data_IF_048535184055
#
_entry.id   IF_048535184055
#
_cell.length_a   1.000
_cell.length_b   1.000
_cell.length_c   1.000
_cell.angle_alpha   90.00
_cell.angle_beta   90.00
_cell.angle_gamma   90.00
#
_symmetry.space_group_name_H-M   'P 1'
#
loop_
_entity.id
_entity.type
_entity.pdbx_description
1 polymer ?
#
# COMPACT_ATOMS: atom_id res chain seq x y z
N UNK A 1 13.88 -1.34 10.64
CA UNK A 1 12.81 -0.54 10.57
C UNK A 1 13.04 0.14 9.27
N UNK A 2 13.28 -0.46 8.31
CA UNK A 2 13.54 -0.37 7.04
C UNK A 2 12.30 -0.27 5.76
N UNK A 3 11.36 -0.18 6.00
CA UNK A 3 10.00 -0.46 5.13
C UNK A 3 8.92 -0.78 5.76
N UNK A 4 7.75 0.05 5.13
CA UNK A 4 6.67 -0.32 4.80
C UNK A 4 5.64 -0.86 5.36
N UNK A 5 6.74 -1.72 5.71
CA UNK A 5 6.17 -3.18 7.31
C UNK A 5 6.28 -2.33 8.31
N UNK A 6 5.25 -2.39 9.45
CA UNK A 6 5.18 -3.19 10.65
C UNK A 6 5.83 -4.28 10.82
N UNK A 7 6.75 -4.39 11.71
CA UNK A 7 7.08 -5.98 11.93
C UNK A 7 6.61 -5.82 13.62
N UNK A 8 6.78 -7.06 13.73
CA UNK A 8 5.81 -8.06 15.13
C UNK A 8 6.42 -7.34 16.42
N UNK A 9 5.73 -7.10 17.26
CA UNK A 9 5.96 -6.55 18.97
C UNK A 9 5.60 -5.01 19.04
N UNK A 10 5.78 -4.24 18.06
CA UNK A 10 5.93 -3.02 18.15
C UNK A 10 4.37 -2.41 18.03
N UNK A 11 3.40 -3.07 17.52
CA UNK A 11 1.85 -2.61 18.37
C UNK A 11 1.24 -3.34 19.74
N UNK A 12 -0.25 -2.33 19.89
CA UNK A 12 -0.57 -3.06 20.76
C UNK A 12 -1.66 -3.95 20.74
N UNK A 13 -1.63 -4.68 21.21
CA UNK A 13 -2.59 -6.34 21.01
C UNK A 13 -3.75 -5.73 20.07
N UNK A 14 -4.38 -4.99 20.64
CA UNK A 14 -6.18 -4.32 19.85
C UNK A 14 -5.85 -4.03 18.58
N UNK A 15 -4.80 -3.21 18.46
CA UNK A 15 -4.65 -2.54 17.05
C UNK A 15 -4.33 -3.49 15.89
N UNK A 16 -3.46 -4.64 16.38
CA UNK A 16 -3.41 -5.68 15.15
C UNK A 16 -4.67 -6.40 14.72
N UNK A 17 -4.88 -6.74 15.92
CA UNK A 17 -6.47 -7.50 16.33
C UNK A 17 -7.81 -6.89 15.37
N UNK A 18 -7.36 -5.15 15.69
CA UNK A 18 -8.53 -4.75 14.06
C UNK A 18 -8.51 -4.33 13.24
N UNK A 19 -6.54 -4.42 13.09
CA UNK A 19 -6.02 -4.24 11.66
C UNK A 19 -6.23 -5.86 10.93
N UNK A 20 -6.26 -6.58 11.56
CA UNK A 20 -6.64 -8.06 10.91
C UNK A 20 -8.51 -8.33 10.96
N UNK A 21 -9.37 -8.18 11.54
CA UNK A 21 -10.72 -7.99 11.13
C UNK A 21 -10.98 -6.72 9.99
N UNK A 22 -10.40 -5.76 9.80
CA UNK A 22 -11.25 -5.08 8.70
C UNK A 22 -10.34 -5.20 7.55
N UNK A 23 -8.91 -6.24 7.36
CA UNK A 23 -8.38 -6.54 6.47
C UNK A 23 -9.17 -7.82 5.50
N UNK A 24 -9.59 -8.47 6.49
CA UNK A 24 -10.31 -9.50 6.51
C UNK A 24 -11.93 -9.60 6.30
N UNK A 25 -12.61 -8.33 6.08
CA UNK A 25 -14.08 -7.90 6.04
C UNK A 25 -13.60 -7.68 4.75
N UNK A 26 -12.81 -6.26 4.41
CA UNK A 26 -12.01 -5.87 3.01
C UNK A 26 -11.95 -7.09 2.18
N UNK A 27 -11.21 -8.01 2.18
CA UNK A 27 -10.61 -9.12 1.31
C UNK A 27 -12.15 -10.25 1.23
N UNK A 28 -12.80 -10.42 2.58
CA UNK A 28 -13.60 -11.16 1.93
C UNK A 28 -15.03 -10.46 1.01
N UNK A 29 -14.98 -8.83 1.53
CA UNK A 29 -16.67 -8.27 0.48
C UNK A 29 -15.48 -7.87 -1.56
N UNK A 30 -14.16 -8.10 -1.21
CA UNK A 30 -13.86 -7.73 -2.90
C UNK A 30 -13.71 -9.28 -3.61
N UNK A 31 -13.26 -10.43 -2.82
CA UNK A 31 -13.50 -11.53 -2.83
C UNK A 31 -15.44 -12.40 -3.49
N UNK A 32 -15.84 -11.51 -2.61
CA UNK A 32 -17.79 -11.70 -3.05
C UNK A 32 -17.87 -10.93 -4.60
N UNK A 33 -17.52 -10.04 -4.36
CA UNK A 33 -17.48 -8.64 -5.63
C UNK A 33 -16.88 -9.28 -6.81
N UNK A 34 -15.96 -9.73 -6.93
CA UNK A 34 -15.03 -10.41 -7.84
C UNK A 34 -15.05 -11.92 -8.13
N UNK A 35 -15.90 -12.73 -7.97
CA UNK A 35 -15.96 -14.16 -7.20
C UNK A 35 -16.55 -15.13 -8.59
N UNK A 36 -17.20 -13.61 -9.94
CA UNK A 36 -17.71 -14.07 -10.78
C UNK A 36 -16.73 -13.46 -11.94
N UNK A 37 -15.90 -12.96 -11.90
CA UNK A 37 -14.50 -12.25 -12.46
C UNK A 37 -13.96 -13.22 -14.12
N UNK A 38 -13.79 -12.73 -14.78
CA UNK A 38 -13.12 -13.54 -16.14
C UNK A 38 -11.61 -14.55 -15.50
N UNK A 39 -11.43 -15.23 -15.77
CA UNK A 39 -10.45 -15.92 -15.07
C UNK A 39 -8.90 -14.59 -15.88
N UNK A 40 -8.97 -14.40 -16.71
CA UNK A 40 -7.91 -13.24 -17.44
C UNK A 40 -7.38 -12.20 -16.29
N UNK A 41 -8.29 -11.80 -15.59
CA UNK A 41 -8.38 -10.90 -14.40
C UNK A 41 -7.53 -11.67 -13.24
N UNK A 42 -7.89 -12.90 -12.99
CA UNK A 42 -7.29 -13.53 -11.99
C UNK A 42 -5.68 -13.83 -12.24
N UNK A 43 -5.66 -13.97 -13.61
CA UNK A 43 -4.22 -14.46 -14.38
C UNK A 43 -3.50 -13.36 -14.17
N UNK A 44 -4.06 -12.11 -14.55
CA UNK A 44 -3.45 -10.39 -14.37
C UNK A 44 -3.37 -10.42 -12.95
N UNK A 45 -4.05 -10.60 -11.75
CA UNK A 45 -3.58 -10.27 -10.34
C UNK A 45 -2.86 -11.39 -9.81
N UNK A 46 -2.70 -12.60 -10.31
CA UNK A 46 -1.16 -13.24 -9.77
C UNK A 46 0.13 -12.80 -10.49
N UNK A 47 0.03 -12.22 -11.66
CA UNK A 47 1.57 -11.82 -12.24
C UNK A 47 1.59 -10.59 -11.56
N UNK A 48 0.84 -9.35 -11.51
CA UNK A 48 0.97 -8.43 -10.65
C UNK A 48 1.57 -8.46 -9.40
N UNK A 49 0.81 -9.27 -8.58
CA UNK A 49 0.98 -10.18 -6.90
C UNK A 49 2.36 -10.40 -7.08
N UNK A 50 2.71 -11.55 -8.31
CA UNK A 50 4.45 -11.86 -7.78
C UNK A 50 5.43 -10.94 -8.53
N UNK A 51 5.33 -9.88 -9.12
CA UNK A 51 5.74 -8.42 -9.14
C UNK A 51 5.86 -7.97 -8.32
N UNK A 52 5.04 -7.49 -7.46
CA UNK A 52 4.95 -6.74 -6.49
C UNK A 52 5.53 -7.64 -5.05
N UNK A 53 5.85 -9.00 -4.76
CA UNK A 53 5.94 -9.58 -4.19
C UNK A 53 7.48 -9.57 -4.32
N UNK A 54 8.42 -9.56 -5.87
CA UNK A 54 9.68 -9.32 -6.22
C UNK A 54 10.04 -8.18 -5.40
N UNK A 55 9.48 -6.91 -6.11
CA UNK A 55 9.92 -5.80 -5.88
C UNK A 55 9.93 -5.51 -4.10
N UNK A 56 9.10 -6.07 -3.52
CA UNK A 56 9.56 -5.44 -2.13
C UNK A 56 10.21 -6.92 -1.33
N UNK A 57 10.39 -7.85 -2.46
CA UNK A 57 11.62 -8.46 -1.32
C UNK A 57 13.11 -7.96 -1.81
N UNK A 58 13.32 -7.34 -2.77
CA UNK A 58 14.59 -6.66 -3.20
C UNK A 58 14.44 -5.10 -2.54
N UNK A 59 15.65 -5.11 -2.01
CA UNK A 59 15.69 -3.79 -1.25
C UNK A 59 16.78 -2.80 -2.13
N UNK A 60 16.10 -1.74 -2.90
CA UNK A 60 17.12 -0.78 -3.57
C UNK A 60 17.58 0.43 -2.30
N UNK A 61 18.59 -0.04 -2.03
CA UNK A 61 19.77 0.33 -1.04
C UNK A 61 19.41 0.04 -0.09
N UNK A 62 19.51 0.86 1.42
CA UNK A 62 19.52 0.55 2.55
C UNK A 62 17.81 0.52 3.22
N UNK A 63 17.37 1.32 2.39
CA UNK A 63 16.16 1.56 3.96
C UNK A 63 14.81 1.80 2.61
N UNK A 64 14.75 1.37 0.83
CA UNK A 64 13.81 1.65 0.53
C UNK A 64 13.39 0.26 -0.72
N UNK A 65 12.23 -0.04 -0.87
CA UNK A 65 11.38 -1.17 -1.50
C UNK A 65 10.61 -0.24 -2.58
N UNK A 66 10.18 -0.77 -3.73
CA UNK A 66 9.42 -0.65 -4.55
C UNK A 66 7.87 -1.47 -3.89
N UNK A 67 6.75 -0.81 -4.06
CA UNK A 67 5.92 -1.85 -3.27
C UNK A 67 5.15 -1.67 -4.90
N UNK A 68 4.80 -1.12 -5.99
CA UNK A 68 4.05 -1.16 -6.99
C UNK A 68 2.40 -1.29 -6.49
N UNK A 69 2.34 -0.69 -5.14
CA UNK A 69 0.97 -0.50 -4.77
C UNK A 69 0.01 0.57 -6.25
N UNK A 70 0.62 1.63 -6.49
CA UNK A 70 0.04 1.93 -7.19
C UNK A 70 -0.34 1.74 -8.34
N UNK A 71 0.31 1.29 -8.91
CA UNK A 71 0.31 0.41 -10.55
C UNK A 71 -0.47 -0.78 -10.06
N UNK A 72 -0.45 -1.37 -9.40
CA UNK A 72 -1.31 -2.52 -9.05
C UNK A 72 -3.27 -2.14 -8.85
N UNK A 73 -2.93 -1.26 -8.29
CA UNK A 73 -4.49 -0.50 -8.18
C UNK A 73 -5.06 -0.03 -9.57
N UNK A 74 -3.88 1.15 -10.23
CA UNK A 74 -4.58 1.32 -11.54
C UNK A 74 -4.90 0.00 -12.05
N UNK A 75 -4.46 -0.57 -12.25
CA UNK A 75 -4.28 -2.20 -13.45
C UNK A 75 -6.05 -3.00 -13.01
N UNK A 76 -5.49 -3.54 -11.38
CA UNK A 76 -6.33 -4.16 -10.87
C UNK A 76 -8.03 -3.49 -10.67
N UNK A 77 -7.81 -2.39 -9.81
CA UNK A 77 -8.72 -1.47 -9.55
C UNK A 77 -8.27 -1.62 -7.99
N UNK A 78 -9.28 -1.14 -7.02
CA UNK A 78 -9.23 -1.34 -5.32
C UNK A 78 -9.50 -2.62 -4.92
N UNK A 79 -10.41 -3.38 -5.59
CA UNK A 79 -11.01 -4.55 -4.74
C UNK A 79 -9.86 -6.13 -5.20
N UNK A 80 -9.24 -6.14 -6.13
CA UNK A 80 -8.50 -7.16 -6.78
C UNK A 80 -7.29 -6.72 -6.48
N UNK A 81 -7.28 -5.07 -6.72
CA UNK A 81 -5.41 -4.75 -6.12
C UNK A 81 -5.29 -5.16 -4.47
N UNK A 82 -6.36 -4.66 -3.51
CA UNK A 82 -6.33 -4.76 -2.51
C UNK A 82 -6.07 -6.30 -1.81
N UNK A 83 -6.54 -7.55 -2.97
CA UNK A 83 -6.33 -8.56 -2.66
C UNK A 83 -4.94 -9.46 -2.76
N UNK A 84 -3.94 -8.47 -4.20
CA UNK A 84 -3.14 -9.03 -4.34
C UNK A 84 -1.96 -8.32 -3.32
N UNK A 85 -2.24 -7.31 -2.64
CA UNK A 85 -1.75 -7.04 -1.26
C UNK A 85 -1.58 -7.55 -0.06
N UNK A 86 -2.35 -7.88 0.13
CA UNK A 86 -3.13 -8.91 1.12
C UNK A 86 -2.24 -9.49 1.38
N UNK A 87 -2.34 -10.65 0.08
CA UNK A 87 -1.32 -11.59 -0.26
C UNK A 87 -0.07 -11.67 -0.19
N UNK A 88 0.50 -10.89 -0.72
CA UNK A 88 1.45 -10.18 -0.91
C UNK A 88 2.23 -10.24 0.44
N UNK A 89 1.18 -9.56 1.57
CA UNK A 89 2.04 -8.99 2.81
C UNK A 89 2.27 -10.25 3.70
N UNK A 90 0.86 -11.14 3.14
CA UNK A 90 0.89 -12.64 4.00
C UNK A 90 2.30 -13.81 3.52
N UNK A 91 2.68 -13.61 2.16
CA UNK A 91 4.07 -14.28 1.58
C UNK A 91 4.86 -13.62 2.04
N UNK A 92 5.08 -11.85 2.53
CA UNK A 92 6.54 -11.77 2.98
C UNK A 92 6.88 -12.00 4.71
N UNK A 93 5.23 -11.90 4.91
CA UNK A 93 5.76 -12.40 6.81
C UNK A 93 5.81 -13.54 6.93
N UNK A 94 5.31 -14.67 6.29
CA UNK A 94 5.83 -15.58 6.17
C UNK A 94 7.10 -16.16 5.32
N UNK A 95 7.74 -14.98 4.86
CA UNK A 95 9.42 -15.34 4.67
C UNK A 95 10.47 -14.46 5.76
N UNK A 96 10.04 -14.08 6.93
CA UNK A 96 10.34 -13.37 7.81
C UNK A 96 10.29 -11.59 7.18
N UNK A 97 10.03 -10.97 6.25
CA UNK A 97 9.95 -9.72 5.84
C UNK A 97 8.38 -9.06 6.04
N UNK A 98 8.81 -8.23 7.28
CA UNK A 98 7.55 -7.86 8.27
C UNK A 98 7.03 -8.94 9.47
N UNK A 99 5.62 -8.33 10.12
CA UNK A 99 5.45 -9.36 11.01
C UNK A 99 3.87 -10.01 11.08
N UNK A 100 3.67 -11.24 11.26
CA UNK A 100 2.70 -12.15 11.19
C UNK A 100 1.64 -11.75 11.75
N UNK A 101 1.90 -11.20 12.88
CA UNK A 101 0.77 -10.13 13.22
C UNK A 101 0.24 -9.07 13.25
N UNK A 102 1.00 -8.78 12.40
CA UNK A 102 0.71 -7.36 11.70
C UNK A 102 0.24 -7.06 10.07
N UNK A 103 -0.08 -8.32 9.56
CA UNK A 103 -0.01 -8.59 8.12
C UNK A 103 -1.37 -7.73 7.74
N UNK A 104 -2.42 -7.56 8.56
CA UNK A 104 -3.62 -6.82 8.29
C UNK A 104 -3.67 -5.83 8.05
N UNK A 105 -2.90 -4.60 9.61
CA UNK A 105 -2.49 -3.75 8.74
C UNK A 105 -1.77 -3.00 8.11
N UNK A 106 -0.34 -3.91 7.82
CA UNK A 106 0.51 -3.65 6.42
C UNK A 106 -0.35 -3.50 5.31
N UNK A 107 -1.24 -4.88 5.35
CA UNK A 107 -2.10 -4.85 3.65
C UNK A 107 -3.26 -3.61 3.55
N UNK A 108 -3.63 -2.58 5.11
CA UNK A 108 -4.57 -1.78 4.85
C UNK A 108 -3.44 -0.63 4.63
N UNK A 109 -2.68 -0.59 4.89
CA UNK A 109 -1.71 0.70 4.86
C UNK A 109 -1.44 0.46 3.12
N UNK A 110 -0.64 -0.72 2.28
CA UNK A 110 -0.70 -0.50 0.94
C UNK A 110 -1.65 -0.34 0.20
N UNK A 111 -3.07 -0.88 0.82
CA UNK A 111 -4.58 -0.78 0.74
C UNK A 111 -4.61 0.39 0.34
N UNK A 112 -4.64 1.68 1.02
CA UNK A 112 -4.83 2.63 1.19
C UNK A 112 -3.79 3.53 -0.15
N UNK A 113 -3.01 2.82 -0.83
CA UNK A 113 -2.41 2.95 -2.16
C UNK A 113 -3.27 2.61 -3.38
N UNK A 114 -3.51 1.26 -3.22
CA UNK A 114 -4.42 0.77 -4.30
C UNK A 114 -5.34 1.32 -4.44
N UNK A 115 -6.31 1.69 -3.37
CA UNK A 115 -7.66 2.05 -3.37
C UNK A 115 -8.13 3.35 -4.31
N UNK A 116 -7.22 4.28 -4.30
CA UNK A 116 -7.11 5.44 -5.00
C UNK A 116 -6.75 5.43 -6.25
N UNK A 117 -5.98 4.44 -6.38
CA UNK A 117 -5.21 4.56 -7.79
C UNK A 117 -6.00 4.86 -9.10
N UNK A 118 -6.54 3.66 -9.00
CA UNK A 118 -7.75 3.84 -10.19
C UNK A 118 -8.80 4.99 -10.66
N UNK A 119 -9.07 5.61 -9.79
CA UNK A 119 -10.03 6.27 -9.89
C UNK A 119 -9.33 8.02 -10.02
N UNK A 120 -7.83 8.08 -9.75
CA UNK A 120 -7.09 9.00 -9.78
C UNK A 120 -6.61 9.38 -11.04
N UNK A 121 -6.13 8.07 -11.74
CA UNK A 121 -5.69 7.43 -12.81
C UNK A 121 -6.89 7.81 -13.53
N UNK A 122 -7.98 7.55 -13.50
CA UNK A 122 -8.60 7.80 -14.99
C UNK A 122 -9.50 9.34 -15.04
N UNK A 123 -9.24 10.01 -13.79
CA UNK A 123 -9.25 11.57 -13.70
C UNK A 123 -8.53 11.94 -14.14
N UNK A 124 -6.85 11.72 -13.97
CA UNK A 124 -5.56 12.45 -14.96
C UNK A 124 -5.69 12.22 -16.01
N UNK A 125 -6.40 11.01 -16.65
CA UNK A 125 -5.85 10.83 -18.12
C UNK A 125 -7.22 11.38 -18.97
N UNK A 126 -7.95 12.17 -17.99
CA UNK A 126 -8.86 12.90 -19.03
C UNK A 126 -7.47 13.96 -19.80
N UNK A 127 -7.09 14.23 -19.09
CA UNK A 127 -5.98 15.86 -19.59
C UNK A 127 -4.43 15.32 -19.54
N UNK A 128 -3.97 14.11 -19.53
CA UNK A 128 -2.25 14.01 -19.56
C UNK A 128 -2.03 12.47 -20.69
N UNK A 129 -0.94 12.37 -21.01
CA UNK A 129 -0.98 11.35 -21.20
C UNK A 129 -0.55 10.25 -20.23
N UNK A 130 -1.00 8.81 -20.43
CA UNK A 130 -0.50 7.63 -19.75
C UNK A 130 0.49 7.93 -18.83
N UNK A 131 1.76 7.97 -19.25
CA UNK A 131 3.47 8.01 -18.42
C UNK A 131 2.73 9.01 -17.16
N UNK A 132 1.96 10.21 -17.52
CA UNK A 132 2.42 11.48 -16.63
C UNK A 132 1.05 11.34 -15.62
N UNK A 133 -0.04 10.70 -16.04
CA UNK A 133 -1.36 10.49 -15.42
C UNK A 133 -1.11 9.37 -14.28
N UNK A 134 -0.23 8.34 -14.75
CA UNK A 134 0.68 7.53 -14.14
C UNK A 134 1.43 8.15 -12.87
N UNK A 135 2.18 8.93 -13.31
CA UNK A 135 3.34 9.27 -12.06
C UNK A 135 3.08 9.97 -10.83
N UNK A 136 1.75 11.15 -11.28
CA UNK A 136 1.08 11.98 -10.83
C UNK A 136 0.20 11.28 -9.76
N UNK A 137 -1.01 9.72 -10.18
CA UNK A 137 -1.06 8.57 -9.66
C UNK A 137 -0.41 8.13 -8.48
N UNK A 138 1.02 7.84 -8.47
CA UNK A 138 1.62 6.97 -8.10
C UNK A 138 1.91 7.96 -6.37
N UNK A 139 2.36 8.98 -6.98
CA UNK A 139 2.50 10.28 -5.77
C UNK A 139 1.53 10.30 -4.90
N UNK A 140 -0.19 10.66 -5.71
CA UNK A 140 -1.24 10.81 -4.56
C UNK A 140 -1.30 9.50 -4.23
N UNK A 141 -1.42 8.14 -4.57
CA UNK A 141 -1.44 7.12 -3.94
C UNK A 141 -0.51 6.54 -2.77
N UNK A 142 0.79 7.25 -2.97
CA UNK A 142 1.86 6.60 -1.81
C UNK A 142 1.35 7.51 -0.64
N UNK A 143 0.96 8.93 -1.46
CA UNK A 143 0.99 10.16 0.18
C UNK A 143 -0.23 9.20 0.51
N UNK A 144 -1.73 8.72 0.32
CA UNK A 144 -2.63 8.25 1.73
C UNK A 144 -1.71 6.89 2.25
N UNK A 145 -1.26 5.84 1.59
CA UNK A 145 -0.41 5.31 2.32
C UNK A 145 0.09 5.14 3.39
N UNK A 146 1.11 6.81 2.88
CA UNK A 146 2.04 7.14 4.15
C UNK A 146 0.97 8.05 5.13
N UNK A 147 0.12 8.56 4.89
CA UNK A 147 -0.98 8.95 5.62
C UNK A 147 -1.81 7.83 6.65
N UNK A 148 -1.81 6.81 6.18
CA UNK A 148 -2.30 5.29 7.04
C UNK A 148 -1.52 5.15 7.63
N UNK A 149 -0.01 4.73 7.23
CA UNK A 149 0.97 4.41 8.32
C UNK A 149 1.11 5.29 9.36
N UNK A 150 0.94 6.52 9.21
CA UNK A 150 1.27 7.40 10.38
C UNK A 150 -0.16 7.75 11.03
N UNK A 151 -1.09 6.88 10.46
CA UNK A 151 -1.96 7.10 11.80
C UNK A 151 -2.11 6.09 12.49
N UNK A 152 -1.56 4.73 12.16
CA UNK A 152 -1.34 3.51 12.54
C UNK A 152 -0.08 3.62 13.72
N UNK A 153 1.04 4.88 13.32
CA UNK A 153 1.60 4.64 14.34
C UNK A 153 1.14 5.94 15.90
N UNK A 154 0.34 6.64 15.12
CA UNK A 154 -0.16 7.94 16.20
C UNK A 154 -1.17 6.96 16.63
N UNK A 155 -1.90 6.21 16.39
CA UNK A 155 -2.59 5.20 16.97
C UNK A 155 -1.46 4.57 18.24
N UNK A 156 -0.98 3.67 17.73
CA UNK A 156 -0.19 2.73 18.73
C UNK A 156 0.71 3.74 19.67
N UNK A 157 0.97 4.81 19.27
CA UNK A 157 2.33 5.75 21.02
C UNK A 157 1.10 6.27 21.28
N UNK A 158 -0.79 5.79 21.67
CA UNK A 158 -1.42 5.80 22.86
C UNK A 158 -1.97 5.22 23.41
N UNK A 159 -0.79 4.12 23.11
CA UNK A 159 -0.78 2.70 24.39
C UNK A 159 -1.89 1.96 24.13
N UNK A 160 -3.21 2.38 24.75
CA UNK A 160 -4.31 1.51 25.03
C UNK A 160 -5.41 2.18 24.36
N UNK A 161 -6.49 1.52 24.03
CA UNK A 161 -7.72 2.10 23.80
C UNK A 161 -8.46 2.95 24.41
N UNK A 162 -8.22 3.13 26.10
CA UNK A 162 -8.76 3.77 26.95
C UNK A 162 -7.83 5.50 26.39
N UNK A 163 -6.67 5.32 26.32
CA UNK A 163 -6.07 6.33 26.05
C UNK A 163 -6.53 7.19 24.64
N UNK A 164 -6.82 6.98 23.91
CA UNK A 164 -7.46 7.28 22.81
C UNK A 164 -8.78 8.51 23.28
N UNK A 165 -9.37 8.18 24.48
CA UNK A 165 -10.68 9.07 25.05
C UNK A 165 -10.01 10.10 25.70
N UNK A 166 -8.71 9.86 26.31
CA UNK A 166 -7.99 10.80 27.25
C UNK A 166 -7.48 11.98 26.38
N UNK A 167 -7.11 13.19 26.36
CA UNK A 167 -6.60 14.50 26.04
C UNK A 167 -5.52 14.58 26.46
N UNK A 168 -4.70 13.85 26.56
CA UNK A 168 -3.53 14.21 27.31
C UNK A 168 -2.16 13.59 27.09
N UNK A 169 -2.07 13.38 25.82
CA UNK A 169 -0.37 12.96 25.07
C UNK A 169 0.13 13.43 24.19
N UNK A 170 0.92 14.05 25.24
CA UNK A 170 1.89 15.14 24.06
C UNK A 170 3.39 14.44 24.04
N UNK A 171 3.53 13.25 24.84
CA UNK A 171 4.89 12.37 24.54
C UNK A 171 4.31 11.52 23.21
N UNK A 172 3.28 10.92 23.10
CA UNK A 172 2.70 10.37 21.72
C UNK A 172 2.96 11.08 20.75
N UNK A 173 2.70 12.63 20.72
CA UNK A 173 2.46 13.24 19.90
C UNK A 173 4.18 13.80 19.16
N UNK A 174 5.12 14.08 19.83
CA UNK A 174 6.51 13.69 19.56
C UNK A 174 6.98 12.70 19.19
N UNK A 175 6.55 11.60 20.01
CA UNK A 175 7.48 10.29 19.10
C UNK A 175 6.90 10.02 17.50
N UNK A 176 5.78 10.49 16.94
CA UNK A 176 4.96 10.63 15.70
C UNK A 176 5.92 11.54 14.87
N UNK A 177 5.72 12.78 15.74
CA UNK A 177 6.44 13.97 14.96
C UNK A 177 8.14 13.72 14.43
N UNK A 178 8.60 13.19 15.49
CA UNK A 178 9.62 12.85 15.09
C UNK A 178 9.90 11.64 13.94
N UNK A 179 9.58 10.61 14.31
CA UNK A 179 9.45 9.47 13.25
C UNK A 179 8.78 9.99 11.97
N UNK A 180 7.99 10.96 11.70
CA UNK A 180 7.32 11.48 10.43
C UNK A 180 9.11 12.50 10.14
N UNK A 181 9.33 13.50 10.65
CA UNK A 181 10.76 14.01 10.10
C UNK A 181 11.70 13.21 9.69
N UNK A 182 12.04 12.05 10.44
CA UNK A 182 13.66 10.99 9.80
C UNK A 182 12.83 10.21 9.05
N UNK A 183 11.66 9.99 8.83
CA UNK A 183 11.31 8.56 7.71
C UNK A 183 10.67 9.67 6.58
N UNK A 184 10.55 11.03 6.49
CA UNK A 184 10.14 11.84 5.38
C UNK A 184 10.95 11.66 3.72
N UNK A 185 12.40 12.07 4.36
CA UNK A 185 13.35 11.92 3.00
C UNK A 185 13.41 10.76 2.13
N UNK A 186 13.22 9.51 2.76
CA UNK A 186 13.14 7.97 2.41
C UNK A 186 11.79 7.95 1.80
N UNK A 187 10.71 8.09 2.10
CA UNK A 187 9.20 7.91 1.47
C UNK A 187 9.44 9.20 0.27
N UNK A 188 10.32 10.25 0.58
CA UNK A 188 10.40 11.35 -0.91
C UNK A 188 10.90 10.50 -2.09
N UNK A 189 12.00 10.07 -1.51
CA UNK A 189 13.05 9.15 -2.37
C UNK A 189 12.09 7.91 -3.34
N UNK A 190 11.70 6.80 -2.49
CA UNK A 190 10.32 5.92 -2.91
C UNK A 190 9.18 6.36 -3.33
N UNK A 191 8.85 7.49 -3.53
CA UNK A 191 7.62 7.98 -4.07
C UNK A 191 8.04 8.63 -5.78
N UNK A 192 9.13 9.04 -5.70
CA UNK A 192 9.89 9.29 -6.96
C UNK A 192 10.17 8.08 -7.53
N UNK A 193 10.94 7.48 -7.15
CA UNK A 193 10.88 5.97 -8.02
C UNK A 193 10.23 5.68 -8.57
N UNK A 194 9.21 5.26 -7.30
CA UNK A 194 7.61 4.55 -7.66
C UNK A 194 6.64 5.02 -8.97
N UNK A 195 7.22 6.36 -8.70
CA UNK A 195 6.39 7.51 -9.98
C UNK A 195 7.28 7.35 -10.94
N UNK A 196 8.56 7.40 -11.57
CA UNK A 196 9.28 7.01 -12.54
C UNK A 196 8.99 5.92 -13.03
N UNK A 197 8.78 4.82 -12.24
CA UNK A 197 8.72 3.26 -12.89
C UNK A 197 7.31 2.92 -13.03
N UNK A 198 6.39 3.71 -12.76
CA UNK A 198 4.88 3.83 -12.80
C UNK A 198 4.76 4.35 -13.62
N UNK A 199 5.35 5.49 -14.35
CA UNK A 199 4.87 6.06 -15.49
C UNK A 199 5.72 5.30 -16.69
N UNK A 200 6.58 4.85 -16.62
CA UNK A 200 7.43 4.15 -17.66
C UNK A 200 6.94 2.62 -18.34
N UNK A 201 5.99 2.17 -17.19
CA UNK A 201 5.47 0.97 -17.39
C UNK A 201 4.04 1.34 -18.14
N UNK A 202 3.42 2.46 -17.37
CA UNK A 202 2.08 2.77 -18.15
C UNK A 202 2.19 3.21 -19.40
N UNK A 203 3.08 4.36 -20.23
CA UNK A 203 3.74 4.74 -20.85
C UNK A 203 3.68 3.42 -22.23
N UNK A 204 4.28 2.74 -21.61
CA UNK A 204 5.12 1.17 -22.42
C UNK A 204 3.83 0.20 -22.77
N UNK A 205 2.51 -0.05 -21.70
CA UNK A 205 1.48 -0.45 -21.79
C UNK A 205 0.47 0.61 -22.79
N UNK A 206 0.71 1.50 -22.82
CA UNK A 206 -0.72 2.15 -23.47
C UNK A 206 0.17 2.19 -24.99
N UNK A 207 1.49 1.39 -25.62
CA UNK A 207 1.86 1.43 -26.58
C UNK A 207 1.30 -0.44 -27.46
N UNK A 208 1.77 -1.16 -26.06
CA UNK A 208 1.84 -2.43 -26.56
C UNK A 208 0.60 -2.89 -26.45
N UNK A 209 -0.36 -2.89 -24.78
CA UNK A 209 -1.44 -3.68 -24.83
C UNK A 209 -2.56 -2.40 -24.16
N UNK A 210 -3.10 -1.53 -25.12
CA UNK A 210 -3.93 -0.47 -24.18
C UNK A 210 -5.04 -0.77 -23.54
N UNK A 211 -5.46 -2.26 -24.40
CA UNK A 211 -6.59 -3.05 -23.58
C UNK A 211 -6.75 -3.42 -21.71
N UNK A 212 -5.09 -3.17 -21.33
CA UNK A 212 -5.15 -3.09 -20.24
C UNK A 212 -5.21 -1.62 -19.17
N UNK A 213 -5.19 -0.89 -20.16
CA UNK A 213 -5.45 0.19 -19.10
C UNK A 213 -6.77 0.45 -19.12
N UNK A 214 -7.33 1.31 -17.74
CA UNK A 214 -8.83 2.07 -17.61
C UNK A 214 -8.68 3.44 -18.04
#
# INVERSE_FOLDING_TARGET
MTHLHIADGVLPTWLWIVGFALAFAFAAGASFHHRHDRPDRLTLLAALGAVMLLAMSVPIGPLVHLSFAPMVGILLGPGLGFLAALLVNATLALLGHGGLTVVGLNALVLGAAVAPARPVYRLLRKRMKPGRAGAFTAVAALACSVAALYVVIALANRGDLASLLADDDHAGAQATGRFVLFSSPFWVLATVAEALVTSSVLSFLARVRPELLP
#
